data_IF_112950018181
#
_entry.id   IF_112950018181
#
_cell.length_a   1.000
_cell.length_b   1.000
_cell.length_c   1.000
_cell.angle_alpha   90.00
_cell.angle_beta   90.00
_cell.angle_gamma   90.00
#
_symmetry.space_group_name_H-M   'P 1'
#
loop_
_entity.id
_entity.type
_entity.pdbx_description
1 polymer ?
#
# COMPACT_ATOMS: atom_id res chain seq x y z
N UNK A 1 27.94 -10.81 23.72
CA UNK A 1 27.92 -11.30 22.39
C UNK A 1 26.40 -11.59 21.89
N UNK A 2 25.61 -12.47 22.92
CA UNK A 2 24.16 -12.40 22.88
C UNK A 2 23.41 -11.36 22.76
N UNK A 3 23.67 -10.08 23.48
CA UNK A 3 23.21 -8.78 23.33
C UNK A 3 23.20 -8.08 21.70
N UNK A 4 23.83 -8.69 21.02
CA UNK A 4 24.35 -8.14 19.46
C UNK A 4 23.80 -8.95 18.51
N UNK A 5 23.37 -10.28 19.19
CA UNK A 5 22.61 -11.04 18.01
C UNK A 5 21.28 -10.74 18.18
N UNK A 6 20.66 -10.32 19.13
CA UNK A 6 19.33 -9.83 19.42
C UNK A 6 18.99 -8.70 18.62
N UNK A 7 19.89 -7.63 19.00
CA UNK A 7 19.96 -6.30 18.04
C UNK A 7 19.65 -6.48 16.36
N UNK A 8 20.91 -7.67 16.30
CA UNK A 8 20.38 -7.99 14.73
C UNK A 8 19.14 -8.42 14.14
N UNK A 9 18.75 -9.45 15.16
CA UNK A 9 17.44 -9.66 14.88
C UNK A 9 16.22 -9.20 14.77
N UNK A 10 16.01 -8.27 15.90
CA UNK A 10 15.19 -6.80 15.42
C UNK A 10 15.06 -5.94 14.86
N UNK A 11 16.39 -6.04 13.97
CA UNK A 11 16.68 -4.58 12.90
C UNK A 11 16.11 -5.59 11.51
N UNK A 12 16.43 -6.99 11.34
CA UNK A 12 16.06 -7.88 10.50
C UNK A 12 14.06 -7.94 10.29
N UNK A 13 13.60 -8.28 11.34
CA UNK A 13 12.52 -8.34 11.65
C UNK A 13 11.66 -6.71 11.30
N UNK A 14 12.38 -5.81 11.36
CA UNK A 14 11.52 -4.89 11.13
C UNK A 14 11.58 -4.33 9.67
N UNK A 15 12.65 -4.54 8.67
CA UNK A 15 12.67 -4.57 7.59
C UNK A 15 11.85 -5.61 6.80
N UNK A 16 11.13 -7.05 7.46
CA UNK A 16 10.53 -7.71 7.05
C UNK A 16 9.04 -7.16 7.27
N UNK A 17 8.84 -6.09 7.40
CA UNK A 17 7.43 -5.59 7.87
C UNK A 17 7.14 -4.64 7.38
N UNK A 18 8.23 -4.17 6.00
CA UNK A 18 7.75 -3.05 5.21
C UNK A 18 6.98 -3.09 4.37
N UNK A 19 6.20 -2.64 4.28
CA UNK A 19 5.28 -3.33 3.17
C UNK A 19 4.34 -1.90 2.26
N UNK A 20 3.62 -1.77 1.58
CA UNK A 20 2.49 -0.68 1.11
C UNK A 20 1.43 -1.20 0.55
N UNK A 21 0.49 -0.86 0.55
CA UNK A 21 -1.28 -1.19 0.19
C UNK A 21 -1.50 -0.68 -0.99
N UNK A 22 -1.63 -1.20 -1.91
CA UNK A 22 -2.13 -1.22 -3.34
C UNK A 22 -3.63 -1.02 -3.23
N UNK A 23 -3.92 -0.22 -3.85
CA UNK A 23 -5.87 -0.42 -4.31
C UNK A 23 -5.89 -0.38 -6.07
N UNK A 24 -5.95 -1.34 -6.88
CA UNK A 24 -5.85 -1.64 -8.23
C UNK A 24 -7.21 -1.08 -8.57
N UNK A 25 -7.26 -0.29 -9.65
CA UNK A 25 -8.18 0.14 -10.27
C UNK A 25 -8.23 -0.95 -12.20
N UNK A 26 -7.70 -1.07 -12.28
CA UNK A 26 -8.08 -2.60 -13.53
C UNK A 26 -9.18 -3.65 -13.08
N UNK A 27 -9.61 -4.22 -13.94
CA UNK A 27 -10.87 -5.49 -14.05
C UNK A 27 -10.61 -5.99 -12.27
N UNK A 28 -9.57 -5.99 -11.61
CA UNK A 28 -9.37 -7.19 -10.05
C UNK A 28 -10.13 -5.89 -9.20
N UNK A 29 -10.49 -4.65 -9.75
CA UNK A 29 -11.27 -4.16 -8.42
C UNK A 29 -12.62 -4.70 -8.70
N UNK A 30 -13.24 -5.30 -7.63
CA UNK A 30 -14.78 -5.34 -7.19
C UNK A 30 -15.26 -3.98 -7.28
N UNK A 31 -15.13 -2.88 -6.78
CA UNK A 31 -16.08 -1.48 -6.75
C UNK A 31 -15.01 -0.27 -6.71
N UNK A 32 -14.75 -0.51 -8.17
CA UNK A 32 -14.16 1.01 -8.66
C UNK A 32 -14.55 2.37 -7.81
N UNK A 33 -15.65 2.56 -7.37
CA UNK A 33 -16.20 3.77 -6.76
C UNK A 33 -16.46 4.09 -5.81
N UNK A 34 -16.44 3.03 -5.17
CA UNK A 34 -16.18 3.04 -3.23
C UNK A 34 -14.49 2.96 -3.19
N UNK A 35 -13.54 2.66 -4.18
CA UNK A 35 -12.05 2.51 -4.10
C UNK A 35 -12.13 4.06 -4.20
N UNK A 36 -12.59 4.85 -5.10
CA UNK A 36 -11.97 6.86 -4.83
C UNK A 36 -12.74 6.97 -3.59
N UNK A 37 -13.58 6.54 -2.68
CA UNK A 37 -14.03 6.67 -1.80
C UNK A 37 -13.08 6.36 -0.67
N UNK A 38 -12.47 5.57 -0.40
CA UNK A 38 -11.02 5.32 -0.04
C UNK A 38 -10.03 6.09 -0.12
N UNK A 39 -9.94 6.30 -1.05
CA UNK A 39 -8.77 7.52 -1.60
C UNK A 39 -9.16 9.04 -0.92
N UNK A 40 -10.45 9.50 -1.02
CA UNK A 40 -10.76 10.83 -0.28
C UNK A 40 -10.67 10.64 0.95
N UNK A 41 -11.27 9.24 1.63
CA UNK A 41 -11.31 9.02 3.10
C UNK A 41 -9.58 9.63 3.88
N UNK A 42 -8.77 8.77 2.81
CA UNK A 42 -7.41 8.57 3.31
C UNK A 42 -6.39 10.03 3.23
N UNK A 43 -6.94 10.44 2.14
CA UNK A 43 -6.55 12.44 2.12
C UNK A 43 -7.16 13.31 3.46
N UNK A 44 -8.52 13.13 3.29
CA UNK A 44 -9.24 13.80 4.47
C UNK A 44 -8.22 13.67 6.03
N UNK A 45 -7.63 12.31 6.29
CA UNK A 45 -7.06 11.80 7.65
C UNK A 45 -5.90 12.11 7.28
N UNK A 46 -5.29 13.22 6.44
CA UNK A 46 -3.85 13.74 6.33
C UNK A 46 -2.75 12.58 5.97
N UNK A 47 -3.33 11.69 5.51
CA UNK A 47 -2.33 10.10 5.09
C UNK A 47 -2.06 10.46 3.94
N UNK A 48 -0.96 9.81 3.64
CA UNK A 48 -0.19 9.92 1.94
C UNK A 48 -0.93 8.63 1.18
N UNK A 49 -1.10 9.79 0.07
CA UNK A 49 -1.61 8.51 -1.00
C UNK A 49 -0.69 9.09 -2.57
N UNK A 50 -0.16 7.82 -3.47
CA UNK A 50 0.13 8.38 -4.86
C UNK A 50 -0.91 7.55 -5.59
N UNK A 51 -1.62 8.38 -6.87
CA UNK A 51 -2.06 8.06 -7.82
C UNK A 51 -1.20 7.83 -8.58
N UNK A 52 -1.61 6.65 -9.19
CA UNK A 52 -0.31 5.92 -10.57
C UNK A 52 -1.34 5.74 -11.73
N UNK A 53 -1.11 6.73 -12.03
CA UNK A 53 -2.06 7.28 -13.58
C UNK A 53 -1.69 5.99 -13.98
N UNK A 54 -1.44 5.53 -14.67
CA UNK A 54 -1.18 4.71 -15.73
C UNK A 54 -0.26 3.43 -15.51
N UNK A 55 -0.82 3.13 -14.06
CA UNK A 55 -0.59 1.52 -13.88
C UNK A 55 -1.81 0.79 -13.45
N UNK A 56 -2.50 -0.06 -14.10
CA UNK A 56 -3.13 -0.85 -13.68
C UNK A 56 -4.12 -0.13 -13.55
N UNK A 57 -4.64 0.98 -14.26
CA UNK A 57 -6.19 1.42 -14.56
C UNK A 57 -5.83 2.72 -13.99
N UNK A 58 -4.87 3.00 -13.16
CA UNK A 58 -4.86 4.63 -11.96
C UNK A 58 -5.14 3.69 -10.66
N UNK A 59 -4.01 2.99 -10.39
CA UNK A 59 -4.17 2.35 -9.17
C UNK A 59 -3.83 3.81 -8.12
N UNK A 60 -3.66 3.39 -6.87
CA UNK A 60 -3.61 4.08 -5.60
C UNK A 60 -2.49 3.48 -4.84
N UNK A 61 -1.78 4.01 -4.28
CA UNK A 61 -0.52 2.94 -3.22
C UNK A 61 -0.68 4.59 -1.96
N UNK A 62 -0.94 3.37 -0.81
CA UNK A 62 -1.01 4.43 0.45
C UNK A 62 0.31 3.79 1.49
N UNK A 63 0.20 4.05 2.37
CA UNK A 63 0.61 3.04 3.50
C UNK A 63 -0.10 2.07 4.06
N UNK A 64 1.07 1.16 4.60
CA UNK A 64 0.08 -0.18 4.94
C UNK A 64 -0.48 0.02 6.54
N UNK A 65 -1.39 0.62 6.37
CA UNK A 65 -2.08 1.16 8.04
C UNK A 65 -3.19 0.45 8.21
N UNK A 66 -3.29 -0.39 9.23
CA UNK A 66 -4.34 -0.98 9.34
C UNK A 66 -5.61 -0.37 9.73
N UNK A 67 -5.59 1.35 9.66
CA UNK A 67 -6.91 2.08 9.28
C UNK A 67 -7.23 1.63 8.16
N UNK A 68 -6.83 1.98 7.13
CA UNK A 68 -6.76 1.66 5.74
C UNK A 68 -7.43 0.43 4.89
N UNK A 69 -6.49 -0.54 5.70
CA UNK A 69 -7.28 -1.71 5.30
C UNK A 69 -8.38 -2.23 5.50
N UNK A 70 -8.62 -1.67 6.59
CA UNK A 70 -10.18 -2.14 7.35
C UNK A 70 -11.34 -1.33 6.45
N UNK A 71 -11.16 -0.04 6.17
CA UNK A 71 -11.55 0.91 5.25
C UNK A 71 -12.33 0.69 4.28
N UNK A 72 -11.03 -0.46 3.31
CA UNK A 72 -11.62 -1.30 1.90
C UNK A 72 -12.66 -2.17 2.80
N UNK A 73 -11.69 -3.37 3.70
CA UNK A 73 -12.81 -4.42 3.85
C UNK A 73 -14.28 -3.91 4.03
N UNK A 74 -14.75 -2.89 4.71
CA UNK A 74 -15.91 -2.01 5.03
C UNK A 74 -16.54 -1.95 3.91
N UNK A 75 -15.44 -1.12 3.59
CA UNK A 75 -16.25 -0.27 2.01
C UNK A 75 -15.95 -1.59 0.73
N UNK A 76 -16.10 -2.96 0.81
CA UNK A 76 -15.91 -3.78 -0.18
C UNK A 76 -14.95 -3.61 -1.72
N UNK A 77 -13.70 -3.00 -1.38
CA UNK A 77 -12.91 -1.88 -2.16
C UNK A 77 -11.65 -3.46 -2.05
N UNK A 78 -11.47 -3.80 -3.41
CA UNK A 78 -10.39 -4.69 -3.57
C UNK A 78 -9.04 -4.16 -3.19
N UNK A 79 -7.83 -4.68 -2.22
CA UNK A 79 -7.15 -4.35 -2.25
C UNK A 79 -5.59 -5.31 -2.02
N UNK A 80 -4.03 -5.33 -2.30
CA UNK A 80 -2.96 -5.65 -2.26
C UNK A 80 -2.24 -5.25 -1.18
N UNK A 81 -1.38 -6.04 -0.89
CA UNK A 81 -0.24 -5.64 0.45
C UNK A 81 0.98 -5.90 -0.58
N UNK A 82 1.65 -4.92 -0.61
CA UNK A 82 3.16 -5.33 -1.47
C UNK A 82 4.28 -4.82 -0.67
N UNK A 83 5.30 -5.74 -0.94
CA UNK A 83 6.64 -5.33 -0.47
C UNK A 83 7.19 -4.10 -0.86
N UNK A 84 7.99 -3.27 -0.01
CA UNK A 84 8.54 -2.15 0.00
C UNK A 84 9.17 -2.10 -1.70
N UNK A 85 10.09 -3.17 -1.45
CA UNK A 85 10.81 -3.61 -2.74
C UNK A 85 9.80 -3.31 -4.22
N UNK A 86 9.35 -3.73 -4.02
CA UNK A 86 7.69 -4.08 -5.46
C UNK A 86 7.09 -2.68 -5.43
N UNK A 87 7.35 -2.20 -4.44
CA UNK A 87 6.93 -0.70 -4.86
C UNK A 87 7.20 0.13 -5.62
N UNK A 88 8.92 0.25 -4.88
CA UNK A 88 9.82 0.87 -5.51
C UNK A 88 9.60 0.33 -6.96
N UNK A 89 9.91 -1.08 -7.76
CA UNK A 89 10.07 -1.27 -8.44
C UNK A 89 8.95 -0.88 -9.55
N UNK A 90 7.79 -0.57 -9.10
CA UNK A 90 6.79 -0.30 -9.84
C UNK A 90 6.56 1.38 -9.97
N UNK A 91 7.13 1.76 -8.86
CA UNK A 91 7.20 3.49 -9.40
C UNK A 91 8.82 3.76 -10.43
N UNK A 92 9.62 2.86 -10.32
CA UNK A 92 11.01 2.89 -11.06
C UNK A 92 9.78 2.76 -12.80
N UNK A 93 9.41 1.91 -12.85
CA UNK A 93 8.88 1.35 -13.85
C UNK A 93 7.91 2.52 -14.88
N UNK A 94 7.25 3.07 -13.84
CA UNK A 94 6.60 4.33 -14.41
C UNK A 94 7.05 5.16 -14.77
N UNK A 95 8.10 5.78 -14.37
CA UNK A 95 8.95 6.85 -14.60
C UNK A 95 10.33 6.67 -15.65
N UNK A 96 10.58 4.96 -15.90
CA UNK A 96 11.01 4.92 -17.27
C UNK A 96 9.98 5.08 -18.23
#
# INVERSE_FOLDING_TARGET
MKILINIILVLIGNYAFASKLLIPMDQSQSNHLKAYGVAFWVLENDLEIKWLLNYRGGSFMLPNAKEIESECVIRGVSYEIIADAQAIAIESEILS
#
